data_IF_698067160124
#
_entry.id   IF_698067160124
#
_cell.length_a   1.000
_cell.length_b   1.000
_cell.length_c   1.000
_cell.angle_alpha   90.00
_cell.angle_beta   90.00
_cell.angle_gamma   90.00
#
_symmetry.space_group_name_H-M   'P 1'
#
loop_
_entity.id
_entity.type
_entity.pdbx_description
1 polymer ?
#
# COMPACT_ATOMS: atom_id res chain seq x y z
N UNK A 1 2.82 5.70 13.54
CA UNK A 1 1.54 5.04 12.70
C UNK A 1 2.97 4.46 11.20
N UNK A 2 4.41 4.42 11.89
CA UNK A 2 5.43 3.55 10.90
C UNK A 2 5.65 2.36 11.35
N UNK A 3 5.50 2.02 12.40
CA UNK A 3 6.55 0.96 13.04
C UNK A 3 6.69 -0.22 12.40
N UNK A 4 5.49 -0.88 11.41
CA UNK A 4 5.89 -2.12 10.59
C UNK A 4 6.53 -1.82 9.50
N UNK A 5 6.46 -0.51 8.91
CA UNK A 5 7.29 -0.57 7.93
C UNK A 5 8.88 -0.19 8.45
N UNK A 6 9.00 0.31 9.31
CA UNK A 6 10.41 0.46 9.85
C UNK A 6 11.02 -0.92 10.10
N UNK A 7 10.17 -1.67 11.21
CA UNK A 7 10.25 -3.37 11.44
C UNK A 7 10.86 -3.94 9.80
N UNK A 8 10.25 -3.54 9.08
CA UNK A 8 10.07 -4.96 7.73
C UNK A 8 11.63 -4.27 7.24
N UNK A 9 11.74 -2.91 7.37
CA UNK A 9 12.81 -2.27 6.61
C UNK A 9 14.58 -2.67 7.55
N UNK A 10 14.27 -3.13 8.66
CA UNK A 10 15.68 -3.26 9.79
C UNK A 10 15.88 -4.60 9.52
N UNK A 11 15.15 -5.27 9.28
CA UNK A 11 15.21 -7.15 8.99
C UNK A 11 15.76 -7.74 7.90
N UNK A 12 16.28 -8.33 7.71
CA UNK A 12 16.19 -9.18 6.84
C UNK A 12 15.29 -9.55 5.97
N UNK A 13 15.09 -8.94 4.50
CA UNK A 13 13.98 -9.22 3.54
C UNK A 13 13.72 -10.60 3.48
N UNK A 14 14.35 -11.82 3.47
CA UNK A 14 14.45 -13.37 3.75
C UNK A 14 13.07 -13.27 4.85
N UNK A 15 12.85 -12.66 5.54
CA UNK A 15 11.92 -13.12 6.62
C UNK A 15 10.78 -12.71 6.60
N UNK A 16 10.52 -11.14 5.80
CA UNK A 16 9.32 -10.96 5.46
C UNK A 16 8.52 -11.51 4.02
N UNK A 17 9.81 -11.56 3.09
CA UNK A 17 9.14 -13.22 2.08
C UNK A 17 8.75 -13.97 2.27
N UNK A 18 8.95 -14.83 3.36
CA UNK A 18 8.48 -16.37 3.76
C UNK A 18 7.08 -16.01 4.43
N UNK A 19 7.01 -15.11 4.93
CA UNK A 19 5.44 -14.46 5.27
C UNK A 19 4.24 -14.30 4.37
N UNK A 20 4.55 -13.88 3.21
CA UNK A 20 4.36 -13.24 1.66
C UNK A 20 4.04 -14.77 0.89
N UNK A 21 4.90 -14.84 1.14
CA UNK A 21 4.97 -16.63 0.10
C UNK A 21 3.85 -17.62 0.97
N UNK A 22 4.22 -17.97 2.40
CA UNK A 22 2.93 -18.49 3.65
C UNK A 22 1.55 -18.05 2.83
N UNK A 23 1.27 -16.63 2.41
CA UNK A 23 -0.23 -16.34 2.62
C UNK A 23 -0.62 -16.56 0.57
N UNK A 24 0.02 -16.57 0.25
CA UNK A 24 0.23 -16.80 -1.27
C UNK A 24 0.29 -18.52 -1.63
N UNK A 25 0.22 -19.76 -0.92
CA UNK A 25 0.23 -20.39 -0.91
C UNK A 25 1.27 -21.84 -1.71
N UNK A 26 2.29 -21.23 -1.97
CA UNK A 26 3.47 -21.68 -3.13
C UNK A 26 3.37 -21.23 -4.42
N UNK A 27 2.22 -19.90 -4.71
CA UNK A 27 2.34 -19.40 -6.05
C UNK A 27 3.64 -18.75 -6.34
N UNK A 28 4.04 -18.06 -5.21
CA UNK A 28 5.60 -17.61 -5.02
C UNK A 28 6.52 -18.14 -4.13
N UNK A 29 7.89 -18.44 -4.74
CA UNK A 29 8.89 -18.99 -4.04
C UNK A 29 9.47 -17.17 -3.41
N UNK A 30 10.16 -17.62 -2.03
CA UNK A 30 11.23 -16.44 -1.60
C UNK A 30 12.31 -15.72 -2.49
N UNK A 31 12.78 -16.54 -3.40
CA UNK A 31 13.91 -15.72 -4.39
C UNK A 31 13.10 -15.48 -5.50
N UNK A 32 11.97 -15.45 -5.92
CA UNK A 32 11.42 -14.53 -6.64
C UNK A 32 10.92 -12.99 -6.02
N UNK A 33 10.70 -13.30 -5.00
CA UNK A 33 10.40 -11.97 -4.38
C UNK A 33 11.80 -11.29 -4.24
N UNK A 34 12.30 -10.55 -5.58
CA UNK A 34 13.31 -9.82 -5.35
C UNK A 34 13.04 -8.27 -4.65
N UNK A 35 13.94 -7.72 -3.72
CA UNK A 35 14.15 -6.52 -2.81
C UNK A 35 13.86 -5.46 -3.89
N UNK A 36 13.89 -5.44 -5.25
CA UNK A 36 13.33 -4.36 -5.85
C UNK A 36 12.21 -4.04 -6.05
N UNK A 37 11.10 -5.15 -6.14
CA UNK A 37 10.14 -4.81 -5.61
C UNK A 37 8.91 -4.19 -4.70
N UNK A 38 10.43 -4.24 -3.88
CA UNK A 38 9.67 -4.00 -1.65
C UNK A 38 10.25 -1.91 -2.06
N UNK A 39 9.29 -1.06 -2.11
CA UNK A 39 9.10 0.29 -1.81
C UNK A 39 8.72 0.32 -0.46
N UNK A 40 10.26 0.64 0.95
CA UNK A 40 9.85 0.65 2.07
C UNK A 40 9.85 2.37 1.82
N UNK A 41 8.16 2.73 1.91
CA UNK A 41 7.89 4.19 1.94
C UNK A 41 7.06 4.38 3.20
N UNK A 42 7.18 5.45 3.86
CA UNK A 42 6.41 5.23 5.41
C UNK A 42 4.82 6.15 4.46
N UNK A 43 3.78 5.51 4.74
CA UNK A 43 2.45 5.85 4.21
C UNK A 43 2.51 7.58 4.58
N UNK A 44 2.29 8.12 3.39
CA UNK A 44 1.99 9.69 3.54
C UNK A 44 0.84 9.92 2.81
N UNK A 45 -0.06 10.53 3.36
CA UNK A 45 -1.47 11.08 2.62
C UNK A 45 -1.38 11.43 1.14
N UNK A 46 -2.08 10.93 -0.03
CA UNK A 46 -1.86 11.40 -1.35
C UNK A 46 -2.16 13.28 -0.75
N UNK A 47 -1.42 13.78 -1.94
CA UNK A 47 -1.27 15.28 -1.88
C UNK A 47 -3.19 15.60 -2.37
N UNK A 48 -3.43 16.19 -1.96
CA UNK A 48 -4.98 16.55 -1.69
C UNK A 48 -5.77 16.34 -2.93
N UNK A 49 -4.72 17.48 -4.15
CA UNK A 49 -5.17 17.56 -5.66
C UNK A 49 -5.17 15.90 -6.25
N UNK A 50 -3.53 15.23 -5.93
CA UNK A 50 -3.77 13.55 -6.73
C UNK A 50 -4.78 12.57 -5.98
N UNK A 51 -5.80 12.94 -4.81
CA UNK A 51 -6.82 12.49 -4.29
C UNK A 51 -7.76 12.81 -5.47
N UNK A 52 -8.03 13.74 -5.46
CA UNK A 52 -9.21 14.12 -6.11
C UNK A 52 -8.96 13.80 -7.65
N UNK A 53 -7.98 14.12 -8.22
CA UNK A 53 -7.46 13.32 -9.65
C UNK A 53 -8.31 11.96 -9.90
N UNK A 54 -7.26 11.08 -8.93
CA UNK A 54 -7.63 9.60 -8.80
C UNK A 54 -8.94 9.49 -8.52
N UNK A 55 -9.85 10.08 -7.68
CA UNK A 55 -11.25 9.68 -7.64
C UNK A 55 -12.59 10.34 -8.33
N UNK A 56 -11.76 11.24 -9.31
CA UNK A 56 -12.96 11.74 -10.29
C UNK A 56 -12.31 10.38 -11.28
N UNK A 57 -11.10 10.00 -11.96
CA UNK A 57 -10.84 9.18 -12.48
C UNK A 57 -11.52 7.85 -12.22
N UNK A 58 -11.81 7.16 -10.84
CA UNK A 58 -12.14 5.81 -10.71
C UNK A 58 -13.86 6.27 -10.60
N UNK A 59 -14.49 7.42 -10.37
CA UNK A 59 -16.00 7.91 -10.59
C UNK A 59 -16.19 7.87 -12.19
N UNK A 60 -15.10 8.50 -13.28
CA UNK A 60 -15.88 8.38 -14.51
C UNK A 60 -15.69 7.07 -14.87
N UNK A 61 -15.03 5.95 -14.55
CA UNK A 61 -15.02 4.43 -14.98
C UNK A 61 -15.75 3.91 -14.10
N UNK A 62 -16.92 4.39 -13.27
CA UNK A 62 -18.09 3.73 -12.70
C UNK A 62 -17.42 2.94 -11.22
N UNK A 63 -15.69 3.24 -11.09
CA UNK A 63 -15.42 2.23 -9.73
C UNK A 63 -15.95 2.76 -8.80
N UNK A 64 -16.16 3.88 -8.39
CA UNK A 64 -16.98 4.34 -7.01
C UNK A 64 -17.88 5.45 -7.23
N UNK A 65 -18.91 5.07 -6.13
CA UNK A 65 -20.07 5.66 -5.93
C UNK A 65 -19.92 7.55 -5.36
N UNK A 66 -18.83 7.68 -5.67
CA UNK A 66 -18.44 9.14 -5.21
C UNK A 66 -18.45 9.12 -3.80
N UNK A 67 -18.44 9.12 -3.04
CA UNK A 67 -19.39 9.10 -1.39
C UNK A 67 -18.37 9.79 -0.19
N UNK A 68 -17.48 9.33 -0.85
CA UNK A 68 -16.09 9.52 0.47
C UNK A 68 -15.36 11.20 -0.08
N UNK A 69 -14.84 11.61 0.92
CA UNK A 69 -14.18 13.02 0.60
C UNK A 69 -12.66 12.30 1.40
N UNK A 70 -11.60 13.49 1.23
CA UNK A 70 -10.24 13.71 1.38
C UNK A 70 -10.75 13.36 3.03
N UNK A 71 -10.91 14.43 3.42
CA UNK A 71 -10.73 14.81 5.02
C UNK A 71 -11.43 13.96 6.15
N UNK A 72 -12.40 12.72 5.16
CA UNK A 72 -13.38 11.75 5.99
C UNK A 72 -12.35 10.66 5.99
N UNK A 73 -11.37 10.81 5.29
CA UNK A 73 -10.23 9.70 5.11
C UNK A 73 -8.93 10.02 5.83
N UNK A 74 -8.81 10.92 5.59
CA UNK A 74 -7.88 11.41 7.16
C UNK A 74 -8.54 11.59 8.65
N UNK A 75 -9.49 11.34 8.99
CA UNK A 75 -9.93 11.21 10.30
C UNK A 75 -9.88 12.80 10.50
N UNK A 76 -10.09 14.04 9.50
CA UNK A 76 -9.71 15.17 10.31
C UNK A 76 -10.84 15.86 9.94
N UNK A 77 -12.62 15.06 10.23
CA UNK A 77 -13.61 15.33 10.08
C UNK A 77 -14.21 16.26 11.49
#
# INVERSE_FOLDING_TARGET
>A
MNQAVDLIRERPWRESAHHIVREVEGDLTPEELGRSHVRYTHAQPFAAKRFHESYAWMKSWGLTEGRNDYGSLLGTG
#
